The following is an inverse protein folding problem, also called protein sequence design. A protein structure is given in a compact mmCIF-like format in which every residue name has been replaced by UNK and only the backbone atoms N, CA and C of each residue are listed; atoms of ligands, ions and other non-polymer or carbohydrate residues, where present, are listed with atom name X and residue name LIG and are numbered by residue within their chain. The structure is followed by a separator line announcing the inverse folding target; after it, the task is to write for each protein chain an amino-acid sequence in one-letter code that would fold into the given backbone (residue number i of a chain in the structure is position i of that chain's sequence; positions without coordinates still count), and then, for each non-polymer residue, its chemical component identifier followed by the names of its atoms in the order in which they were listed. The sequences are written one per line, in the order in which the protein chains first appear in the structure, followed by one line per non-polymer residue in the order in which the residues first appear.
data_IF_438856688416
#
_entry.id   IF_438856688416
#
_cell.length_a   1.000
_cell.length_b   1.000
_cell.length_c   1.000
_cell.angle_alpha   90.00
_cell.angle_beta   90.00
_cell.angle_gamma   90.00
#
_symmetry.space_group_name_H-M   'P 1'
#
loop_
_entity.id
_entity.type
_entity.pdbx_description
1 polymer ?
#
# COMPACT_ATOMS: atom_id res chain seq x y z
N UNK A 1 7.26 -23.39 5.09
CA UNK A 1 8.85 -23.23 6.11
C UNK A 1 8.76 -21.84 5.88
N UNK A 2 8.22 -20.77 6.06
CA UNK A 2 8.92 -19.72 5.91
C UNK A 2 9.86 -18.97 6.10
N UNK A 3 10.86 -18.80 5.29
CA UNK A 3 12.52 -18.32 5.30
C UNK A 3 12.42 -16.88 6.38
N UNK A 4 12.96 -16.90 7.34
CA UNK A 4 13.51 -15.85 7.70
C UNK A 4 13.92 -14.70 6.78
N UNK A 5 13.00 -13.85 6.69
CA UNK A 5 13.61 -12.65 5.99
C UNK A 5 14.68 -12.29 6.57
N UNK A 6 15.96 -11.73 5.98
CA UNK A 6 16.79 -10.89 6.83
C UNK A 6 16.10 -9.48 7.43
N UNK A 7 16.22 -9.37 8.81
CA UNK A 7 15.46 -7.96 9.12
C UNK A 7 16.35 -6.95 9.11
N UNK A 8 16.79 -6.18 8.08
CA UNK A 8 17.46 -5.45 8.15
C UNK A 8 17.28 -4.57 9.37
N UNK A 9 18.40 -4.15 10.42
CA UNK A 9 18.00 -3.46 11.73
C UNK A 9 17.14 -2.69 11.42
N UNK A 10 15.80 -2.83 12.65
CA UNK A 10 15.04 -2.43 11.99
C UNK A 10 14.37 -1.06 11.69
N UNK A 11 13.99 -0.67 10.27
CA UNK A 11 13.97 1.01 10.45
C UNK A 11 13.67 1.56 11.40
N UNK A 12 15.15 2.26 11.50
CA UNK A 12 15.52 3.37 12.62
C UNK A 12 15.37 4.86 12.01
N UNK A 13 14.38 4.67 12.34
CA UNK A 13 13.32 6.30 12.03
C UNK A 13 14.05 7.45 13.12
N UNK A 14 14.80 7.41 12.83
CA UNK A 14 15.83 8.36 13.88
C UNK A 14 15.80 10.07 13.68
N UNK A 15 15.31 10.38 12.85
CA UNK A 15 14.00 11.45 12.57
C UNK A 15 12.54 11.39 12.10
N UNK A 16 11.94 12.36 12.41
CA UNK A 16 10.28 12.33 12.02
C UNK A 16 9.90 12.05 10.99
N UNK A 17 9.55 11.05 10.22
CA UNK A 17 8.46 11.21 8.60
C UNK A 17 7.99 12.34 8.30
N UNK A 18 8.32 12.97 7.15
CA UNK A 18 8.12 13.84 6.31
C UNK A 18 6.35 14.03 6.45
N UNK A 19 5.66 15.44 6.58
CA UNK A 19 4.40 15.12 6.66
C UNK A 19 4.22 14.98 4.67
N UNK A 20 2.55 14.96 4.40
CA UNK A 20 2.25 15.09 3.61
C UNK A 20 0.87 16.16 3.15
N UNK A 21 1.16 17.09 2.20
CA UNK A 21 0.68 17.96 1.72
C UNK A 21 -1.20 17.59 1.45
N UNK A 22 -1.88 18.34 1.93
CA UNK A 22 -3.39 18.54 1.91
C UNK A 22 -3.44 18.94 0.94
N UNK A 23 -3.98 18.17 -0.18
CA UNK A 23 -4.39 18.62 -1.96
C UNK A 23 -5.31 19.31 -1.85
N UNK A 24 -6.73 19.27 -0.87
CA UNK A 24 -7.88 19.53 -1.05
C UNK A 24 -8.87 18.28 -0.52
N UNK A 25 -9.16 17.80 0.70
CA UNK A 25 -10.02 16.81 0.74
C UNK A 25 -8.82 15.42 0.72
N UNK A 26 -7.60 15.46 0.28
CA UNK A 26 -6.84 14.47 0.37
C UNK A 26 -6.41 13.43 1.49
N UNK A 27 -6.76 13.89 2.58
CA UNK A 27 -6.07 13.33 3.67
C UNK A 27 -6.03 12.06 4.31
N UNK A 28 -7.64 11.07 3.55
CA UNK A 28 -7.66 10.17 3.45
C UNK A 28 -6.30 9.04 2.62
N UNK A 29 -6.30 9.96 1.70
CA UNK A 29 -5.23 8.88 0.79
C UNK A 29 -3.85 9.35 1.35
N UNK A 30 -3.40 10.51 1.95
CA UNK A 30 -2.45 10.94 2.61
C UNK A 30 -2.35 9.71 3.94
N UNK A 31 -3.11 9.64 4.58
CA UNK A 31 -2.89 8.39 5.78
C UNK A 31 -2.34 7.14 5.48
N UNK A 32 -3.63 6.70 4.59
CA UNK A 32 -3.20 4.88 3.77
C UNK A 32 -1.50 5.31 3.34
N UNK A 33 -1.04 6.08 2.38
CA UNK A 33 0.42 6.23 2.43
C UNK A 33 1.32 6.20 2.81
N UNK A 34 1.03 7.18 3.81
CA UNK A 34 1.99 6.87 5.23
C UNK A 34 2.23 5.90 5.92
N UNK A 35 0.86 5.49 6.11
CA UNK A 35 1.10 3.61 7.07
C UNK A 35 1.51 3.05 6.06
N UNK A 36 1.11 2.69 4.90
CA UNK A 36 2.10 2.05 3.70
C UNK A 36 3.64 2.51 3.64
N UNK A 37 4.12 2.98 3.67
CA UNK A 37 5.60 3.74 3.44
C UNK A 37 6.40 3.07 4.90
N UNK A 38 5.62 3.45 6.22
CA UNK A 38 6.67 2.78 7.36
C UNK A 38 6.07 1.23 7.72
N UNK A 39 5.69 0.25 6.30
CA UNK A 39 5.55 -0.42 6.58
C UNK A 39 6.61 -1.37 6.53
N UNK A 40 7.29 -2.32 7.54
CA UNK A 40 9.08 -2.34 7.27
C UNK A 40 9.14 -3.71 5.95
N UNK A 41 8.15 -4.25 6.26
CA UNK A 41 8.22 -4.92 4.72
C UNK A 41 7.80 -4.33 3.60
N UNK A 42 7.14 -3.79 3.38
CA UNK A 42 7.32 -3.35 2.29
C UNK A 42 8.32 -1.87 1.68
N UNK A 43 8.49 -1.02 3.04
CA UNK A 43 9.82 -0.46 3.18
C UNK A 43 10.74 -0.64 2.64
N UNK A 44 11.22 -2.23 2.78
CA UNK A 44 12.51 -2.68 2.62
C UNK A 44 12.59 -3.46 1.11
N UNK A 45 11.34 -3.55 1.17
CA UNK A 45 10.87 -4.56 -0.52
C UNK A 45 11.01 -3.50 -1.34
N UNK A 46 11.16 -2.15 -1.26
CA UNK A 46 11.04 -0.99 -1.98
C UNK A 46 12.27 -0.67 -2.17
N UNK A 47 13.11 -0.50 -0.87
CA UNK A 47 14.48 -0.20 -0.88
C UNK A 47 15.75 -1.29 -1.59
N UNK A 48 15.64 -2.08 -1.39
CA UNK A 48 16.28 -3.27 -2.37
C UNK A 48 15.78 -3.99 -3.34
N UNK A 49 14.38 -3.14 -4.29
CA UNK A 49 14.24 -3.23 -5.36
C UNK A 49 13.71 -4.82 -5.42
N UNK A 50 12.94 -5.47 -4.20
CA UNK A 50 12.42 -6.75 -4.48
C UNK A 50 10.73 -6.24 -5.40
N UNK A 51 10.62 -5.39 -4.79
CA UNK A 51 9.05 -5.14 -5.80
C UNK A 51 9.16 -5.16 -7.10
N UNK A 52 10.25 -3.88 -6.71
CA UNK A 52 10.49 -3.68 -8.90
C UNK A 52 10.84 -4.96 -9.47
N UNK A 53 11.41 -5.79 -8.82
CA UNK A 53 11.84 -7.41 -9.48
C UNK A 53 11.18 -8.16 -9.76
N UNK A 54 9.68 -8.10 -8.96
CA UNK A 54 8.52 -8.85 -9.18
C UNK A 54 7.69 -8.36 -10.68
N UNK A 55 7.89 -6.96 -10.82
CA UNK A 55 6.76 -6.70 -11.71
C UNK A 55 7.37 -6.29 -12.76
N UNK A 56 8.69 -6.61 -13.38
CA UNK A 56 9.82 -6.24 -14.09
C UNK A 56 9.94 -5.07 -14.88
N UNK A 57 10.74 -4.74 -15.97
CA UNK A 57 11.04 -3.11 -16.44
C UNK A 57 9.73 -2.74 -16.82
N UNK A 58 8.95 -3.26 -17.74
CA UNK A 58 7.34 -2.69 -18.31
C UNK A 58 6.46 -1.79 -17.54
N UNK A 59 6.41 -1.91 -16.36
CA UNK A 59 5.03 -1.00 -15.57
C UNK A 59 6.04 -0.18 -15.07
N UNK A 60 7.14 0.66 -15.11
CA UNK A 60 7.36 1.98 -14.20
C UNK A 60 6.55 3.20 -14.11
N UNK A 61 5.33 2.90 -14.73
CA UNK A 61 4.31 3.80 -14.79
C UNK A 61 3.43 3.53 -14.00
N UNK A 62 2.87 2.13 -13.42
CA UNK A 62 2.31 1.68 -13.32
C UNK A 62 1.70 2.35 -11.57
N UNK A 63 0.37 2.13 -10.51
CA UNK A 63 0.57 2.20 -9.60
C UNK A 63 1.13 1.82 -8.48
N UNK A 64 1.67 0.08 -8.62
CA UNK A 64 2.68 -0.18 -7.55
C UNK A 64 4.80 0.70 -8.11
N UNK A 65 4.47 0.89 -9.41
CA UNK A 65 5.85 1.68 -9.57
C UNK A 65 5.81 3.31 -8.76
N UNK A 66 4.51 3.96 -8.93
CA UNK A 66 4.37 5.15 -8.12
C UNK A 66 4.11 4.91 -6.93
N UNK A 67 3.92 3.83 -6.20
CA UNK A 67 3.83 3.30 -4.78
C UNK A 67 5.39 3.52 -4.43
N UNK A 68 6.11 2.52 -4.83
CA UNK A 68 7.63 2.14 -4.71
C UNK A 68 8.42 3.66 -4.73
N UNK A 69 8.15 4.61 -6.00
CA UNK A 69 8.41 6.00 -6.00
C UNK A 69 8.18 6.27 -4.05
N UNK A 70 7.00 6.65 -4.22
CA UNK A 70 6.94 7.57 -3.27
C UNK A 70 7.23 6.84 -1.91
N UNK A 71 7.51 5.61 -1.63
CA UNK A 71 7.90 5.17 -0.09
C UNK A 71 9.66 5.44 -0.40
N UNK A 72 10.47 5.35 -1.23
CA UNK A 72 11.59 6.04 -1.76
C UNK A 72 11.90 7.21 -1.03
N UNK A 73 10.92 8.03 -1.95
CA UNK A 73 10.92 9.41 -1.55
C UNK A 73 10.43 10.01 -0.14
N UNK A 74 9.78 9.55 0.44
CA UNK A 74 9.33 9.85 1.93
C UNK A 74 10.17 9.17 2.86
N UNK A 75 10.70 8.43 2.68
CA UNK A 75 12.09 7.85 3.46
C UNK A 75 13.56 8.62 3.48
N UNK A 76 13.58 9.10 1.84
CA UNK A 76 14.65 9.60 1.74
C UNK A 76 14.74 10.95 2.40
N UNK A 77 13.74 11.88 2.75
CA UNK A 77 13.28 12.75 3.23
C UNK A 77 13.94 13.18 4.98
N UNK A 78 14.62 14.02 5.24
CA UNK A 78 14.93 14.13 6.47
C UNK A 78 15.35 15.03 7.07
N UNK A 79 14.96 15.24 8.51
CA UNK A 79 15.59 16.67 9.23
C UNK A 79 14.61 17.82 9.02
N UNK A 80 15.52 18.71 9.44
CA UNK A 80 14.37 20.36 9.57
C UNK A 80 14.08 20.88 8.96
N UNK A 81 14.77 20.63 7.40
CA UNK A 81 14.02 21.12 6.22
C UNK A 81 13.12 20.50 5.27
N UNK A 82 12.77 19.51 5.64
CA UNK A 82 11.98 18.50 5.32
C UNK A 82 10.49 19.66 4.98
N UNK A 83 10.35 20.04 3.65
CA UNK A 83 9.00 20.73 3.21
C UNK A 83 8.16 19.61 2.68
N UNK A 84 6.58 19.67 3.41
CA UNK A 84 5.52 18.51 3.15
C UNK A 84 5.87 17.55 1.91
N UNK A 85 5.94 16.45 1.18
CA UNK A 85 6.12 15.95 0.36
C UNK A 85 4.52 15.88 -0.31
N UNK A 86 4.61 16.19 -2.10
CA UNK A 86 3.18 16.22 -2.31
C UNK A 86 3.12 15.02 -3.07
N UNK A 87 2.14 13.77 -3.37
CA UNK A 87 1.98 12.62 -3.79
C UNK A 87 0.92 12.78 -4.84
N UNK A 88 1.27 13.43 -5.86
CA UNK A 88 0.78 13.92 -7.43
C UNK A 88 0.24 12.54 -7.97
N UNK A 89 1.71 12.16 -8.33
CA UNK A 89 1.31 11.15 -8.96
C UNK A 89 0.26 10.21 -8.96
N UNK A 90 0.48 9.56 -7.54
CA UNK A 90 -0.65 8.49 -6.84
C UNK A 90 -1.85 9.11 -6.72
N UNK A 91 -2.03 10.36 -6.62
CA UNK A 91 -3.49 10.93 -6.14
C UNK A 91 -4.31 11.12 -7.80
N UNK A 92 -3.32 11.84 -8.95
CA UNK A 92 -4.08 11.22 -10.11
C UNK A 92 -3.84 10.05 -10.89
N UNK A 93 -3.14 8.82 -10.21
CA UNK A 93 -3.67 8.01 -10.76
C UNK A 93 -5.23 6.84 -9.81
N UNK A 94 -5.44 7.57 -8.47
CA UNK A 94 -6.12 6.94 -8.03
C UNK A 94 -7.68 7.95 -8.61
N UNK A 95 -7.43 8.92 -8.90
CA UNK A 95 -8.92 9.06 -9.40
C UNK A 95 -8.85 9.23 -10.64
N UNK A 96 -8.36 8.17 -11.66
CA UNK A 96 -8.50 7.69 -12.94
C UNK A 96 -8.92 6.00 -12.91
N UNK A 97 -8.71 5.68 -11.95
CA UNK A 97 -9.10 4.10 -11.15
C UNK A 97 -10.15 3.89 -11.42
N UNK A 98 -11.33 4.45 -10.47
CA UNK A 98 -12.90 4.59 -10.71
C UNK A 98 -13.33 5.42 -10.87
N UNK A 99 -13.93 5.58 -11.76
CA UNK A 99 -14.74 6.80 -12.33
C UNK A 99 -15.98 6.94 -11.28
N UNK A 100 -15.62 7.79 -10.83
CA UNK A 100 -16.72 8.88 -9.56
C UNK A 100 -16.34 8.48 -8.31
N UNK A 101 -15.60 7.53 -8.17
CA UNK A 101 -15.03 7.28 -6.31
C UNK A 101 -14.47 7.86 -5.52
N UNK A 102 -13.24 8.34 -6.29
CA UNK A 102 -12.04 9.00 -5.41
C UNK A 102 -12.15 10.79 -6.32
N UNK A 103 -12.79 11.36 -6.49
CA UNK A 103 -13.00 12.50 -7.25
C UNK A 103 -12.23 13.79 -6.44
N UNK A 104 -11.88 14.38 -7.16
CA UNK A 104 -10.37 15.51 -6.60
C UNK A 104 -11.19 16.27 -5.72
N UNK A 105 -11.14 16.70 -4.58
CA UNK A 105 -11.65 17.93 -3.95
C UNK A 105 -13.03 17.24 -2.92
N UNK A 106 -13.03 15.62 -2.76
CA UNK A 106 -14.27 15.16 -2.18
C UNK A 106 -13.47 14.25 -1.30
N UNK A 107 -13.54 14.08 -0.13
CA UNK A 107 -13.37 13.06 1.38
C UNK A 107 -13.96 11.76 0.63
N UNK A 108 -13.19 10.71 1.01
CA UNK A 108 -14.03 9.50 1.09
C UNK A 108 -12.86 8.85 1.63
N UNK A 109 -13.64 7.36 2.82
CA UNK A 109 -13.01 6.62 3.10
C UNK A 109 -11.49 5.65 3.32
N UNK A 110 -10.79 5.82 4.12
CA UNK A 110 -9.25 5.73 4.04
C UNK A 110 -9.06 4.40 3.62
N UNK A 111 -10.24 3.54 4.32
CA UNK A 111 -10.27 1.85 4.18
C UNK A 111 -10.68 1.45 2.66
N UNK A 112 -11.35 2.23 2.39
CA UNK A 112 -12.08 1.59 0.66
C UNK A 112 -11.00 2.00 -0.46
N UNK A 113 -10.04 3.33 -0.03
CA UNK A 113 -8.80 4.36 -0.55
C UNK A 113 -8.26 2.61 -0.69
N UNK A 114 -8.35 2.25 0.36
CA UNK A 114 -6.62 1.55 0.67
C UNK A 114 -6.57 -0.02 -0.47
N UNK A 115 -8.58 -0.47 -0.25
CA UNK A 115 -8.71 -1.54 -0.95
C UNK A 115 -8.37 -1.16 -2.66
N UNK A 116 -9.19 -0.14 -2.83
CA UNK A 116 -8.73 -0.06 -4.25
C UNK A 116 -7.29 0.83 -4.37
N UNK A 117 -6.33 1.00 -4.11
CA UNK A 117 -4.78 1.05 -4.03
C UNK A 117 -4.09 -0.22 -4.81
N UNK A 118 -4.46 -0.99 -3.04
CA UNK A 118 -4.02 -2.41 -3.37
C UNK A 118 -4.24 -3.46 -4.49
N UNK A 119 -6.21 -3.02 -5.17
CA UNK A 119 -5.77 -3.83 -5.90
C UNK A 119 -5.46 -3.54 -7.38
N UNK A 120 -5.26 -2.10 -7.75
CA UNK A 120 -5.03 -1.37 -8.24
C UNK A 120 -3.26 -1.70 -8.63
N UNK A 121 -2.26 -1.83 -7.58
CA UNK A 121 -1.25 -2.49 -7.65
C UNK A 121 -1.20 -3.66 -7.88
N UNK A 122 -2.23 -4.91 -8.06
CA UNK A 122 -1.80 -6.50 -7.85
C UNK A 122 -2.33 -6.58 -9.75
N UNK A 123 -3.55 -5.27 -10.57
CA UNK A 123 -3.81 -5.14 -11.35
C UNK A 123 -2.14 -5.23 -12.69
N UNK A 124 -1.44 -4.38 -11.94
CA UNK A 124 -0.24 -4.10 -12.61
C UNK A 124 0.83 -5.18 -12.66
N UNK A 125 0.54 -5.99 -11.52
CA UNK A 125 1.66 -6.81 -11.31
C UNK A 125 1.37 -8.53 -12.27
N UNK A 126 2.49 -8.65 -12.47
CA UNK A 126 2.23 -9.89 -13.65
C UNK A 126 1.48 -11.37 -13.16
N UNK A 127 0.86 -11.89 -13.80
CA UNK A 127 -0.27 -12.73 -13.82
C UNK A 127 0.35 -14.01 -13.15
N UNK A 128 -0.12 -14.27 -12.03
CA UNK A 128 0.25 -15.28 -10.81
C UNK A 128 1.47 -14.84 -10.06
N UNK A 129 1.59 -13.33 -10.03
CA UNK A 129 2.59 -12.41 -9.22
C UNK A 129 1.88 -11.34 -8.32
N UNK A 130 0.67 -11.90 -7.41
CA UNK A 130 -0.09 -10.81 -6.62
C UNK A 130 1.35 -10.08 -5.44
N UNK A 131 1.53 -8.94 -5.94
CA UNK A 131 2.29 -8.37 -4.68
C UNK A 131 1.57 -8.40 -3.54
N UNK A 132 0.16 -8.02 -3.52
CA UNK A 132 -0.55 -7.84 -1.88
C UNK A 132 -0.69 -8.82 -1.48
N UNK A 133 -0.69 -10.28 -2.22
CA UNK A 133 -0.98 -11.47 -1.51
C UNK A 133 0.77 -12.04 -0.83
N UNK A 134 1.64 -11.68 -1.45
CA UNK A 134 3.19 -11.32 -1.03
C UNK A 134 3.53 -10.72 0.21
N UNK A 135 2.86 -9.42 0.30
CA UNK A 135 3.20 -8.42 1.45
C UNK A 135 1.93 -8.68 2.28
N UNK A 136 0.76 -8.91 2.28
CA UNK A 136 -0.36 -8.99 3.64
C UNK A 136 -1.50 -9.89 3.18
N UNK A 137 -1.00 -10.81 2.01
CA UNK A 137 -1.79 -12.47 2.08
C UNK A 137 -2.12 -13.44 3.39
N UNK A 138 -2.91 -13.70 3.58
CA UNK A 138 -3.16 -14.23 5.26
C UNK A 138 -4.88 -15.25 4.62
N UNK A 139 -5.06 -16.56 5.79
CA UNK A 139 -5.82 -17.17 5.70
C UNK A 139 -7.00 -17.06 6.64
N UNK A 140 -8.16 -16.87 6.24
CA UNK A 140 -9.50 -16.43 6.84
C UNK A 140 -9.92 -17.89 7.04
N UNK A 141 -9.88 -18.75 8.49
CA UNK A 141 -10.69 -19.51 8.56
C UNK A 141 -12.06 -18.93 9.44
N UNK A 142 -13.26 -19.10 8.60
CA UNK A 142 -15.01 -18.58 9.00
C UNK A 142 -15.25 -19.85 9.37
N UNK A 143 -15.91 -19.57 10.59
CA UNK A 143 -16.47 -20.82 11.71
C UNK A 143 -18.32 -20.35 11.76
N UNK A 144 -18.81 -20.90 10.37
CA UNK A 144 -20.12 -20.98 11.08
C UNK A 144 -21.44 -21.73 12.06
N UNK A 145 -21.26 -21.49 13.07
CA UNK A 145 -22.20 -22.35 13.52
C UNK A 145 -23.91 -22.14 13.46
N UNK A 146 -24.33 -22.92 13.51
CA UNK A 146 -26.40 -22.33 13.39
C UNK A 146 -26.44 -22.47 15.10
N UNK A 147 -27.00 -21.96 16.17
CA UNK A 147 -27.08 -21.55 17.40
C UNK A 147 -28.62 -22.57 17.47
N UNK A 148 -29.57 -22.71 16.58
CA UNK A 148 -30.84 -23.11 16.72
C UNK A 148 -30.51 -24.37 16.57
N UNK A 149 -30.17 -25.51 15.35
CA UNK A 149 -30.14 -26.54 14.81
C UNK A 149 -28.90 -27.08 15.25
N UNK A 150 -27.64 -26.42 15.62
CA UNK A 150 -26.35 -27.11 15.91
C UNK A 150 -25.51 -27.56 14.71
N UNK A 151 -26.20 -27.30 13.94
CA UNK A 151 -25.26 -27.29 12.35
C UNK A 151 -24.33 -26.56 11.81
N UNK A 152 -22.65 -26.93 11.59
CA UNK A 152 -21.55 -26.31 11.57
C UNK A 152 -21.73 -26.58 10.07
N UNK A 153 -21.35 -25.25 9.47
CA UNK A 153 -21.44 -24.70 8.17
C UNK A 153 -20.55 -24.27 7.39
N UNK A 154 -19.12 -24.37 8.31
CA UNK A 154 -17.82 -24.47 8.20
C UNK A 154 -17.12 -24.87 7.12
N UNK A 155 -16.79 -24.58 5.89
CA UNK A 155 -17.03 -25.54 4.84
C UNK A 155 -16.11 -26.89 4.81
N UNK A 156 -16.46 -28.19 4.04
CA UNK A 156 -15.95 -29.23 4.25
C UNK A 156 -14.59 -29.83 4.12
#
# INVERSE_FOLDING_TARGET
MIRPQVMHDGLRLRAAPVGLLNQGNTCYLNSVLQCLAHLPLLANAALDGTLEARVGAHQRGGVLGLLVAHVKEVLAIRGVEATAHQPTAIHSALASMREGTFRLGQQADAHECLRVLLGAVDADAPSGASVVQWLFGGTLVSRILCEGCGIDWSSP
#
